data_IF_597871641264
#
_entry.id   IF_597871641264
#
_cell.length_a   1.000
_cell.length_b   1.000
_cell.length_c   1.000
_cell.angle_alpha   90.00
_cell.angle_beta   90.00
_cell.angle_gamma   90.00
#
_symmetry.space_group_name_H-M   'P 1'
#
loop_
_entity.id
_entity.type
_entity.pdbx_description
1 polymer ?
#
# COMPACT_ATOMS: atom_id res chain seq x y z
N UNK A 1 20.62 15.44 50.45
CA UNK A 1 19.68 15.13 48.95
C UNK A 1 19.70 15.66 47.86
N UNK A 2 20.21 14.81 46.55
CA UNK A 2 20.58 15.25 45.79
C UNK A 2 19.13 15.20 45.11
N UNK A 3 18.79 16.94 44.79
CA UNK A 3 17.82 16.89 43.93
C UNK A 3 18.08 16.52 42.21
N UNK A 4 17.83 15.40 42.10
CA UNK A 4 17.71 15.09 40.32
C UNK A 4 17.38 15.91 39.49
N UNK A 5 17.81 17.29 38.97
CA UNK A 5 17.15 18.04 37.80
C UNK A 5 15.99 17.27 37.45
N UNK A 6 14.70 17.69 37.00
CA UNK A 6 13.88 17.12 36.26
C UNK A 6 14.49 17.80 34.75
N UNK A 7 14.17 17.07 34.16
CA UNK A 7 14.47 17.40 32.62
C UNK A 7 13.48 18.20 32.68
N UNK A 8 13.71 19.40 32.15
CA UNK A 8 12.37 20.57 31.89
C UNK A 8 11.96 19.89 30.53
N UNK A 9 10.94 19.92 30.31
CA UNK A 9 9.71 19.66 29.33
C UNK A 9 10.18 20.29 28.05
N UNK A 10 10.54 19.90 27.18
CA UNK A 10 10.40 20.76 25.63
C UNK A 10 9.28 21.38 25.70
N UNK A 11 8.83 22.83 25.42
CA UNK A 11 7.92 23.46 24.75
C UNK A 11 7.31 22.66 23.61
N UNK A 12 6.30 22.43 23.13
CA UNK A 12 6.26 21.87 22.01
C UNK A 12 6.47 23.25 20.68
N UNK A 13 6.15 23.99 20.68
CA UNK A 13 6.45 24.92 20.12
C UNK A 13 8.19 25.36 19.52
N UNK A 14 8.67 24.37 20.74
CA UNK A 14 10.01 25.07 20.80
C UNK A 14 10.61 23.40 19.93
N UNK A 15 10.41 22.59 19.35
CA UNK A 15 10.12 21.53 19.17
C UNK A 15 11.01 21.66 17.41
N UNK A 16 12.07 20.87 17.11
CA UNK A 16 12.55 21.38 15.64
C UNK A 16 11.26 20.52 14.15
N UNK A 17 10.71 21.16 13.46
CA UNK A 17 10.02 20.41 12.47
C UNK A 17 10.47 19.12 11.41
N UNK A 18 10.03 18.18 11.30
CA UNK A 18 10.83 17.43 10.66
C UNK A 18 9.39 16.27 10.54
N UNK A 19 9.92 14.84 9.50
CA UNK A 19 8.98 13.99 9.58
C UNK A 19 9.20 12.79 10.67
N UNK A 20 8.71 12.31 11.31
CA UNK A 20 9.32 11.29 12.67
C UNK A 20 9.38 10.07 12.11
N UNK A 21 10.58 9.53 12.33
CA UNK A 21 10.55 7.95 12.11
C UNK A 21 9.88 7.32 13.11
N UNK A 22 9.65 7.52 13.92
CA UNK A 22 8.46 7.03 15.17
C UNK A 22 7.43 8.03 15.89
N UNK A 23 6.23 7.34 16.12
CA UNK A 23 5.61 7.97 16.95
C UNK A 23 5.65 7.71 18.30
N UNK A 24 4.95 7.99 19.72
CA UNK A 24 5.02 8.34 20.85
C UNK A 24 3.45 7.48 21.24
N UNK A 25 3.32 6.44 21.79
CA UNK A 25 1.60 6.42 22.37
C UNK A 25 1.79 5.11 23.14
N UNK A 26 0.73 5.29 23.72
CA UNK A 26 0.14 3.82 24.41
C UNK A 26 -0.46 2.79 23.97
N UNK A 27 -0.07 1.38 24.10
CA UNK A 27 -0.72 0.69 23.59
C UNK A 27 -1.91 0.34 25.25
N UNK A 28 -3.21 -0.43 24.66
CA UNK A 28 -4.51 -0.62 25.07
C UNK A 28 -4.48 -1.19 26.86
N UNK A 29 -2.93 -1.86 27.12
CA UNK A 29 -2.58 -2.14 28.20
C UNK A 29 -1.93 -0.95 29.33
N UNK A 30 -2.00 0.28 28.39
CA UNK A 30 -1.22 1.48 29.48
C UNK A 30 0.17 1.91 29.23
N UNK A 31 0.79 0.61 28.65
CA UNK A 31 2.47 0.64 27.98
C UNK A 31 2.96 1.70 26.75
N UNK A 32 3.88 1.90 26.91
CA UNK A 32 4.42 3.08 25.94
C UNK A 32 4.67 2.12 25.20
N UNK A 33 4.32 2.48 23.57
CA UNK A 33 4.95 2.23 22.58
C UNK A 33 5.34 3.36 21.76
N UNK A 34 6.00 2.37 20.71
CA UNK A 34 7.01 3.50 19.51
C UNK A 34 6.65 2.88 18.14
N UNK A 35 5.27 2.76 17.46
CA UNK A 35 5.19 2.90 16.36
C UNK A 35 5.74 3.38 15.11
N UNK A 36 6.68 2.84 14.03
CA UNK A 36 6.77 3.43 12.97
C UNK A 36 5.36 3.86 12.39
N UNK A 37 5.51 5.11 11.07
CA UNK A 37 4.51 5.75 10.56
C UNK A 37 4.22 4.24 9.67
N UNK A 38 4.94 3.50 9.05
CA UNK A 38 4.05 2.31 8.60
C UNK A 38 2.82 1.35 9.27
N UNK A 39 4.10 0.90 10.24
CA UNK A 39 2.82 0.44 11.28
C UNK A 39 1.16 0.92 11.56
N UNK A 40 1.26 2.81 12.13
CA UNK A 40 0.15 3.49 11.81
C UNK A 40 -0.47 3.76 10.84
N UNK A 41 0.28 3.43 9.75
CA UNK A 41 -0.72 3.66 8.49
C UNK A 41 -1.21 2.42 7.83
N UNK A 42 -0.77 1.28 8.42
CA UNK A 42 -1.50 -0.23 8.17
C UNK A 42 -2.71 -0.17 8.89
N UNK A 43 -2.38 0.25 10.81
CA UNK A 43 -3.67 0.25 11.40
C UNK A 43 -4.86 1.43 11.08
N UNK A 44 -4.81 2.31 10.46
CA UNK A 44 -5.88 2.60 9.81
C UNK A 44 -6.36 2.23 8.60
N UNK A 45 -5.49 1.88 8.00
CA UNK A 45 -6.08 1.01 6.93
C UNK A 45 -5.32 1.24 5.21
N UNK A 46 -4.39 1.78 5.39
CA UNK A 46 -3.65 2.43 4.60
C UNK A 46 -2.17 1.73 4.97
N UNK A 47 -2.29 1.09 3.11
CA UNK A 47 -0.86 -0.07 2.84
C UNK A 47 -0.31 0.27 1.26
N UNK A 48 0.83 0.41 1.48
CA UNK A 48 1.42 0.55 0.23
C UNK A 48 2.36 -0.67 -0.04
N UNK A 49 2.62 -1.29 -1.77
CA UNK A 49 3.53 -2.01 -1.83
C UNK A 49 4.30 -1.53 -2.90
N UNK A 50 5.26 -1.84 -3.22
CA UNK A 50 6.16 -1.85 -4.36
C UNK A 50 6.85 -2.68 -4.38
N UNK A 51 7.10 -3.29 -5.52
CA UNK A 51 7.97 -4.06 -6.42
C UNK A 51 8.34 -3.96 -7.86
N UNK A 52 8.83 -4.81 -8.10
CA UNK A 52 9.29 -4.98 -9.94
C UNK A 52 9.16 -6.44 -10.00
N UNK A 53 8.07 -6.72 -11.04
CA UNK A 53 8.01 -7.94 -12.21
C UNK A 53 8.71 -7.83 -13.23
N UNK A 54 9.30 -8.83 -13.53
CA UNK A 54 9.74 -9.20 -14.62
C UNK A 54 8.58 -9.58 -15.87
N UNK A 55 9.62 -10.07 -17.43
CA UNK A 55 8.34 -10.16 -17.82
C UNK A 55 7.76 -11.41 -18.07
N UNK A 56 6.76 -10.95 -18.31
CA UNK A 56 5.89 -12.55 -17.65
C UNK A 56 5.75 -12.92 -16.67
N UNK A 57 6.43 -12.73 -15.49
CA UNK A 57 5.96 -12.78 -14.04
C UNK A 57 4.43 -12.01 -13.55
N UNK A 58 4.35 -13.39 -13.00
CA UNK A 58 3.12 -13.11 -11.74
C UNK A 58 3.63 -13.36 -10.42
N UNK A 59 2.86 -12.30 -9.70
CA UNK A 59 3.14 -12.29 -8.08
C UNK A 59 1.95 -12.74 -7.45
N UNK A 60 1.79 -13.48 -6.44
CA UNK A 60 1.17 -13.68 -5.73
C UNK A 60 0.99 -12.44 -4.09
N UNK A 61 0.06 -11.63 -3.75
CA UNK A 61 -0.27 -10.84 -2.97
C UNK A 61 -1.13 -11.35 -2.12
N UNK A 62 -1.55 -12.38 -1.78
CA UNK A 62 -2.17 -12.61 -0.70
C UNK A 62 -3.69 -12.61 -0.55
N UNK A 63 -4.44 -12.80 0.35
CA UNK A 63 -5.43 -12.94 0.66
C UNK A 63 -5.94 -10.82 0.87
N UNK A 64 -5.50 -9.99 0.40
CA UNK A 64 -5.87 -8.24 0.33
C UNK A 64 -6.79 -7.70 1.14
N UNK A 65 -7.61 -8.60 1.34
CA UNK A 65 -8.98 -8.00 1.39
C UNK A 65 -9.68 -6.70 0.50
N UNK A 66 -10.93 -6.31 0.93
CA UNK A 66 -11.56 -4.87 0.08
C UNK A 66 -10.99 -4.28 0.23
N UNK A 67 -11.35 -2.98 -0.58
CA UNK A 67 -10.66 -1.84 -0.58
C UNK A 67 -10.68 -1.28 -2.24
N UNK A 68 -10.36 -0.26 -2.30
CA UNK A 68 -9.91 0.95 -3.14
C UNK A 68 -8.16 0.78 -2.98
N UNK A 69 -8.14 0.75 -4.98
CA UNK A 69 -6.52 0.26 -4.88
C UNK A 69 -5.99 1.57 -6.04
N UNK A 70 -5.28 2.42 -5.57
CA UNK A 70 -4.36 3.11 -7.02
C UNK A 70 -2.73 2.53 -7.20
N UNK A 71 -3.11 2.47 -8.69
CA UNK A 71 -1.56 1.78 -8.84
C UNK A 71 -0.95 2.85 -10.01
N UNK A 72 0.52 2.70 -9.40
CA UNK A 72 1.36 3.80 -10.60
C UNK A 72 2.66 2.66 -11.28
N UNK A 73 3.50 3.20 -12.17
CA UNK A 73 4.26 3.05 -12.39
C UNK A 73 5.40 4.46 -12.65
N UNK A 74 6.23 3.96 -12.36
CA UNK A 74 7.76 5.29 -12.30
C UNK A 74 7.81 4.85 -13.95
N UNK A 75 7.58 3.34 -14.19
CA UNK A 75 8.21 3.32 -16.11
C UNK A 75 7.10 3.65 -16.69
N UNK A 76 6.10 3.61 -16.68
CA UNK A 76 5.16 4.23 -17.66
C UNK A 76 4.24 4.95 -16.66
N UNK A 77 4.32 6.30 -17.67
CA UNK A 77 3.31 7.40 -16.84
C UNK A 77 1.74 7.52 -16.94
N UNK A 78 1.50 6.21 -16.34
CA UNK A 78 0.10 6.08 -16.24
C UNK A 78 -0.53 5.31 -14.95
N UNK A 79 -1.30 5.65 -14.43
CA UNK A 79 -2.12 5.17 -13.20
C UNK A 79 -3.47 4.40 -13.59
N UNK A 80 -3.80 3.26 -12.90
CA UNK A 80 -5.11 3.26 -12.11
C UNK A 80 -5.86 2.60 -10.98
N UNK A 81 -7.22 2.99 -11.15
CA UNK A 81 -7.83 2.83 -9.63
C UNK A 81 -8.67 1.91 -10.08
N UNK A 82 -8.66 0.89 -9.19
CA UNK A 82 -9.63 -0.16 -9.01
C UNK A 82 -10.42 -0.61 -7.49
N UNK A 83 -11.73 -0.81 -7.20
CA UNK A 83 -12.47 -1.35 -6.32
C UNK A 83 -12.17 -2.71 -6.49
N UNK A 84 -11.74 -3.63 -5.76
CA UNK A 84 -11.52 -4.62 -5.22
C UNK A 84 -12.44 -5.12 -4.08
N UNK A 85 -13.43 -6.24 -4.76
CA UNK A 85 -14.77 -6.81 -3.96
C UNK A 85 -14.15 -8.05 -3.67
N UNK A 86 -15.20 -8.97 -3.30
CA UNK A 86 -15.31 -10.38 -3.05
C UNK A 86 -14.80 -11.65 -4.17
N UNK A 87 -16.11 -10.60 -4.93
CA UNK A 87 -15.98 -11.70 -6.20
C UNK A 87 -15.75 -11.45 -7.77
N UNK A 88 -15.54 -10.18 -7.32
CA UNK A 88 -14.66 -9.27 -8.89
C UNK A 88 -14.33 -7.93 -8.47
N UNK A 89 -13.28 -7.54 -9.46
CA UNK A 89 -13.19 -6.16 -9.18
C UNK A 89 -13.63 -4.97 -10.21
N UNK A 90 -13.59 -3.74 -10.16
CA UNK A 90 -13.80 -2.98 -10.80
C UNK A 90 -12.84 -1.76 -10.85
N UNK A 91 -12.79 -1.32 -12.30
CA UNK A 91 -11.85 -0.48 -12.80
C UNK A 91 -12.59 0.68 -12.54
N UNK A 92 -12.17 1.96 -12.06
CA UNK A 92 -12.72 3.02 -12.03
C UNK A 92 -11.98 3.38 -13.02
N UNK A 93 -10.44 3.71 -13.20
CA UNK A 93 -10.03 3.85 -14.42
C UNK A 93 -8.62 3.22 -14.51
N UNK A 94 -8.51 2.29 -16.08
CA UNK A 94 -7.50 1.59 -16.42
C UNK A 94 -6.22 2.35 -17.02
N UNK A 95 -6.14 3.30 -16.17
CA UNK A 95 -5.07 4.32 -17.40
C UNK A 95 -5.11 4.48 -18.42
N UNK A 96 -5.98 4.68 -18.97
CA UNK A 96 -6.69 4.60 -20.49
C UNK A 96 -5.28 4.16 -21.85
N UNK A 97 -5.49 3.48 -21.93
CA UNK A 97 -3.88 2.44 -22.60
C UNK A 97 -4.03 1.54 -22.75
N UNK A 98 -4.71 0.63 -22.31
CA UNK A 98 -5.01 -0.91 -22.22
C UNK A 98 -3.77 -1.13 -21.45
N UNK A 99 -3.21 -0.75 -20.56
CA UNK A 99 -2.27 -1.29 -19.69
C UNK A 99 -2.48 -2.39 -18.62
N UNK A 100 -3.58 -1.67 -17.61
CA UNK A 100 -3.77 -2.35 -16.42
C UNK A 100 -5.43 -2.62 -16.83
N UNK A 101 -5.52 -3.95 -16.62
CA UNK A 101 -7.09 -4.49 -16.73
C UNK A 101 -7.36 -5.47 -15.46
N UNK A 102 -8.50 -6.06 -15.32
CA UNK A 102 -8.94 -7.39 -14.58
C UNK A 102 -7.99 -8.55 -15.18
N UNK A 103 -7.75 -9.30 -14.35
CA UNK A 103 -6.92 -10.18 -13.94
C UNK A 103 -7.63 -11.23 -15.50
N UNK A 104 -8.68 -11.34 -15.30
CA UNK A 104 -9.37 -12.27 -16.51
C UNK A 104 -8.49 -12.38 -17.90
N UNK A 105 -8.43 -10.54 -18.39
CA UNK A 105 -7.88 -10.22 -19.94
C UNK A 105 -6.84 -10.79 -19.84
N UNK A 106 -6.27 -11.76 -20.32
CA UNK A 106 -5.06 -12.11 -20.63
C UNK A 106 -3.73 -10.86 -21.90
N UNK A 107 -4.76 -10.44 -22.47
CA UNK A 107 -4.44 -9.37 -23.70
C UNK A 107 -3.94 -8.03 -23.42
N UNK A 108 -3.92 -7.67 -21.64
CA UNK A 108 -3.94 -6.53 -21.62
C UNK A 108 -1.88 -6.71 -21.02
N UNK A 109 -1.45 -5.35 -20.78
CA UNK A 109 -0.37 -5.23 -19.95
C UNK A 109 0.00 -5.72 -18.99
N UNK A 110 -0.84 -5.32 -17.79
CA UNK A 110 -0.66 -5.70 -16.49
C UNK A 110 -2.23 -6.03 -16.08
N UNK A 111 -2.29 -7.26 -15.60
CA UNK A 111 -3.75 -7.91 -14.84
C UNK A 111 -3.50 -8.15 -13.57
N UNK A 112 -4.82 -7.62 -12.99
CA UNK A 112 -4.74 -7.64 -11.70
C UNK A 112 -6.10 -8.77 -11.43
N UNK A 113 -6.16 -8.92 -10.18
CA UNK A 113 -7.78 -9.62 -9.44
C UNK A 113 -6.94 -10.90 -8.46
N UNK A 114 -8.58 -11.38 -8.62
CA UNK A 114 -8.73 -12.79 -7.60
C UNK A 114 -9.18 -13.70 -8.74
N UNK A 115 -8.05 -14.92 -8.67
CA UNK A 115 -8.66 -15.84 -9.79
C UNK A 115 -9.81 -16.40 -9.43
N UNK A 116 -10.11 -16.86 -8.12
CA UNK A 116 -11.62 -17.47 -7.72
C UNK A 116 -11.90 -15.92 -6.81
N UNK A 117 -12.92 -16.31 -6.20
CA UNK A 117 -13.98 -15.53 -5.40
C UNK A 117 -13.49 -16.07 -3.67
N UNK A 118 -12.93 -14.97 -2.87
CA UNK A 118 -12.43 -14.73 -2.03
C UNK A 118 -10.51 -15.41 -1.96
N UNK A 119 -10.47 -15.87 -3.02
CA UNK A 119 -8.79 -16.18 -2.83
C UNK A 119 -7.88 -15.21 -3.10
N UNK A 120 -6.93 -15.60 -3.30
CA UNK A 120 -5.65 -14.33 -2.78
C UNK A 120 -5.99 -13.62 -4.21
N UNK A 121 -5.14 -12.37 -4.29
CA UNK A 121 -4.88 -11.38 -5.49
C UNK A 121 -3.88 -11.56 -5.89
N UNK A 122 -3.89 -11.37 -7.28
CA UNK A 122 -2.50 -11.67 -8.37
C UNK A 122 -2.44 -10.10 -9.07
N UNK A 123 -1.28 -10.22 -9.29
CA UNK A 123 -0.52 -9.28 -10.42
C UNK A 123 0.17 -10.01 -11.53
N UNK A 124 -0.17 -9.96 -12.48
CA UNK A 124 0.66 -10.12 -13.57
C UNK A 124 0.86 -9.30 -14.44
N UNK A 125 2.68 -9.32 -14.79
CA UNK A 125 2.80 -8.19 -15.81
C UNK A 125 2.98 -8.98 -17.50
N UNK A 126 2.07 -8.79 -18.07
CA UNK A 126 2.21 -9.38 -19.70
C UNK A 126 3.03 -8.44 -20.55
N UNK A 127 3.42 -7.65 -20.33
CA UNK A 127 4.50 -6.74 -21.17
C UNK A 127 6.21 -7.90 -21.46
N UNK A 128 6.77 -7.47 -22.34
CA UNK A 128 8.26 -7.78 -22.94
C UNK A 128 8.76 -7.57 -21.47
N UNK A 129 8.75 -6.38 -21.25
CA UNK A 129 9.89 -5.51 -20.10
C UNK A 129 9.38 -5.81 -19.07
N UNK A 130 10.55 -5.69 -17.87
CA UNK A 130 10.04 -5.71 -16.40
C UNK A 130 9.43 -4.59 -16.40
N UNK A 131 8.74 -4.49 -15.16
CA UNK A 131 7.77 -3.62 -14.72
C UNK A 131 7.79 -2.63 -13.07
N UNK A 132 8.21 -2.00 -12.66
CA UNK A 132 7.98 -1.27 -11.36
C UNK A 132 6.89 -0.83 -10.90
N UNK A 133 5.67 -1.83 -9.92
CA UNK A 133 4.60 -1.40 -9.77
C UNK A 133 4.98 -0.65 -7.90
N UNK A 134 3.92 0.61 -7.66
CA UNK A 134 3.50 1.53 -6.77
C UNK A 134 2.11 1.26 -6.40
N UNK A 135 1.75 0.39 -5.36
CA UNK A 135 0.48 0.34 -5.10
C UNK A 135 -0.10 0.86 -3.67
N UNK A 136 -1.10 1.42 -3.81
CA UNK A 136 -1.60 1.82 -2.47
C UNK A 136 -3.09 1.22 -2.40
N UNK A 137 -3.19 0.52 -1.14
CA UNK A 137 -4.24 0.15 -0.60
C UNK A 137 -5.51 0.78 0.25
N UNK A 138 -6.80 1.30 0.18
CA UNK A 138 -7.11 2.08 1.51
C UNK A 138 -8.54 0.99 1.21
N UNK A 139 -8.34 0.38 2.49
CA UNK A 139 -9.42 -0.66 3.47
C UNK A 139 -11.08 0.45 3.40
N UNK A 140 -11.83 -0.17 3.20
CA UNK A 140 -13.28 0.60 3.52
C UNK A 140 -13.98 0.00 5.02
#
# INVERSE_FOLDING_TARGET
>A
LNVQGMAEDIKENAMAGGTPARLRGLAANGNSISPTLEEVMNAIGIYTYSFTLAASEEKDLGNLGYGLYLVTSPNIAISAIFICGALSNSFVSDGGYNVYCDYTDGTKGVVFGRKTSNGNFFIKNNRKDAITLKIKRITI
#
